data_IF_429597396948
#
_entry.id   IF_429597396948
#
_cell.length_a   1.000
_cell.length_b   1.000
_cell.length_c   1.000
_cell.angle_alpha   90.00
_cell.angle_beta   90.00
_cell.angle_gamma   90.00
#
_symmetry.space_group_name_H-M   'P 1'
#
loop_
_entity.id
_entity.type
_entity.pdbx_description
1 polymer ?
#
# COMPACT_ATOMS: atom_id res chain seq x y z
N UNK A 1 27.48 -9.69 -17.41
CA UNK A 1 26.58 -9.37 -15.93
C UNK A 1 26.88 -8.25 -15.19
N UNK A 2 26.49 -7.07 -15.71
CA UNK A 2 26.81 -5.70 -15.09
C UNK A 2 25.69 -5.80 -13.80
N UNK A 3 26.67 -5.52 -12.91
CA UNK A 3 26.11 -5.98 -11.47
C UNK A 3 24.71 -5.06 -11.02
N UNK A 4 23.16 -6.12 -11.17
CA UNK A 4 21.93 -5.52 -10.52
C UNK A 4 22.16 -5.11 -9.27
N UNK A 5 22.04 -4.07 -8.70
CA UNK A 5 22.17 -3.57 -7.30
C UNK A 5 21.30 -4.21 -6.24
N UNK A 6 21.26 -5.49 -5.26
CA UNK A 6 20.49 -5.77 -4.42
C UNK A 6 19.54 -4.18 -3.65
N UNK A 7 18.36 -4.21 -3.53
CA UNK A 7 17.72 -2.99 -3.41
C UNK A 7 17.14 -2.77 -2.00
N UNK A 8 17.69 -3.95 -0.90
CA UNK A 8 17.63 -4.32 0.17
C UNK A 8 18.65 -3.17 0.82
N UNK A 9 17.83 -1.93 0.94
CA UNK A 9 18.80 -0.99 1.60
C UNK A 9 18.70 0.28 0.98
N UNK A 10 18.49 0.53 -0.29
CA UNK A 10 17.95 1.66 -1.26
C UNK A 10 17.40 2.78 -0.78
N UNK A 11 16.74 2.72 0.31
CA UNK A 11 15.62 3.20 0.58
C UNK A 11 15.60 4.45 1.56
N UNK A 12 16.70 4.10 2.50
CA UNK A 12 16.92 4.54 3.25
C UNK A 12 16.86 5.94 3.56
N UNK A 13 16.96 6.78 2.93
CA UNK A 13 16.77 8.44 2.82
C UNK A 13 15.46 8.48 1.92
N UNK A 14 14.59 8.00 1.75
CA UNK A 14 13.65 8.39 1.14
C UNK A 14 12.12 8.38 2.11
N UNK A 15 11.38 9.54 1.90
CA UNK A 15 10.61 10.06 3.02
C UNK A 15 9.50 9.13 3.58
N UNK A 16 9.00 8.64 2.34
CA UNK A 16 8.10 7.78 2.84
C UNK A 16 8.63 6.17 3.53
N UNK A 17 9.71 5.70 3.28
CA UNK A 17 10.37 4.78 4.37
C UNK A 17 10.93 4.93 5.40
N UNK A 18 11.35 6.55 5.86
CA UNK A 18 11.70 7.29 6.79
C UNK A 18 9.82 7.64 7.83
N UNK A 19 8.98 7.44 6.59
CA UNK A 19 7.59 7.40 7.08
C UNK A 19 7.47 6.15 8.28
N UNK A 20 7.30 4.83 7.26
CA UNK A 20 7.70 4.03 8.38
C UNK A 20 7.57 3.42 9.81
N UNK A 21 6.90 2.82 10.44
CA UNK A 21 7.22 1.76 11.83
C UNK A 21 8.71 1.06 11.25
N UNK A 22 9.49 0.77 12.34
CA UNK A 22 10.56 -0.17 12.36
C UNK A 22 9.95 -1.41 11.79
N UNK A 23 9.24 -2.22 12.69
CA UNK A 23 8.78 -3.40 11.84
C UNK A 23 7.63 -3.00 10.19
N UNK A 24 7.22 -1.69 9.94
CA UNK A 24 7.01 -1.59 8.35
C UNK A 24 8.10 -1.86 7.41
N UNK A 25 9.37 -1.43 8.20
CA UNK A 25 10.87 -1.32 7.17
C UNK A 25 11.51 -2.81 7.22
N UNK A 26 11.22 -3.45 8.09
CA UNK A 26 11.83 -4.61 8.45
C UNK A 26 10.78 -5.53 6.76
N UNK A 27 9.26 -5.14 6.91
CA UNK A 27 8.51 -5.91 6.12
C UNK A 27 8.82 -5.21 4.43
N UNK A 28 8.85 -4.42 4.22
CA UNK A 28 9.47 -3.62 3.18
C UNK A 28 11.01 -4.40 2.76
N UNK A 29 11.84 -4.29 3.21
CA UNK A 29 13.21 -4.87 3.18
C UNK A 29 12.70 -6.11 2.58
N UNK A 30 12.54 -7.00 3.51
CA UNK A 30 12.46 -8.71 3.53
C UNK A 30 11.38 -8.79 2.04
N UNK A 31 10.40 -7.91 1.56
CA UNK A 31 9.96 -8.23 0.34
C UNK A 31 10.74 -8.11 -0.69
N UNK A 32 11.52 -6.57 -0.49
CA UNK A 32 12.71 -6.82 -1.73
C UNK A 32 14.13 -7.60 -2.15
N UNK A 33 14.54 -8.12 -0.67
CA UNK A 33 15.92 -9.50 -0.32
C UNK A 33 14.68 -10.61 -1.28
N UNK A 34 13.26 -11.11 -0.94
CA UNK A 34 12.36 -12.07 -1.22
C UNK A 34 12.71 -11.98 -3.14
N UNK A 35 12.28 -10.81 -3.15
CA UNK A 35 11.97 -10.68 -4.80
C UNK A 35 13.37 -10.79 -5.57
N UNK A 36 14.62 -10.28 -4.77
CA UNK A 36 16.20 -9.64 -5.38
C UNK A 36 16.64 -11.65 -5.54
N UNK A 37 15.95 -11.94 -4.78
CA UNK A 37 16.44 -13.26 -4.57
C UNK A 37 15.77 -14.33 -5.80
N UNK A 38 14.44 -14.24 -5.72
CA UNK A 38 13.83 -15.01 -6.84
C UNK A 38 14.39 -14.25 -8.18
N UNK A 39 14.41 -13.24 -8.44
CA UNK A 39 14.95 -12.93 -9.67
C UNK A 39 16.08 -13.04 -10.08
N UNK A 40 17.28 -13.33 -8.73
CA UNK A 40 18.41 -14.12 -9.07
C UNK A 40 18.46 -15.99 -9.27
N UNK A 41 17.50 -16.69 -8.94
CA UNK A 41 16.94 -18.01 -9.08
C UNK A 41 16.89 -18.55 -10.44
N UNK A 42 17.55 -19.63 -10.34
CA UNK A 42 17.35 -20.68 -11.94
C UNK A 42 16.01 -21.27 -12.10
N UNK A 43 15.38 -21.30 -11.14
CA UNK A 43 14.27 -21.78 -10.82
C UNK A 43 13.22 -21.03 -11.05
N UNK A 44 12.10 -21.80 -11.84
CA UNK A 44 10.57 -20.87 -11.68
C UNK A 44 9.53 -21.60 -10.67
N UNK A 45 9.17 -20.92 -9.92
CA UNK A 45 8.10 -21.24 -9.10
C UNK A 45 6.65 -20.87 -9.72
N UNK A 46 5.67 -22.15 -8.95
CA UNK A 46 4.22 -21.66 -9.87
C UNK A 46 3.78 -20.09 -9.06
N UNK A 47 4.11 -20.12 -7.98
CA UNK A 47 3.65 -18.92 -6.82
C UNK A 47 4.54 -18.21 -6.54
N UNK A 48 4.02 -16.52 -6.59
CA UNK A 48 5.44 -15.76 -6.10
C UNK A 48 4.33 -14.82 -4.95
N UNK A 49 3.08 -14.81 -4.70
CA UNK A 49 2.32 -14.26 -3.78
C UNK A 49 3.17 -14.46 -2.56
N UNK A 50 4.33 -14.97 -2.28
CA UNK A 50 4.79 -15.21 -0.83
C UNK A 50 6.20 -13.69 -0.78
N UNK A 51 6.12 -13.81 -2.04
CA UNK A 51 7.16 -12.08 -2.26
C UNK A 51 6.28 -10.90 -1.84
N UNK A 52 5.34 -11.23 -1.80
CA UNK A 52 4.45 -9.76 -2.05
C UNK A 52 3.57 -9.62 -0.51
N UNK A 53 3.72 -10.82 0.29
CA UNK A 53 3.29 -10.83 1.31
C UNK A 53 3.74 -9.89 2.55
N UNK A 54 5.35 -9.64 2.66
CA UNK A 54 5.66 -8.84 3.88
C UNK A 54 5.72 -6.89 2.92
N UNK A 55 5.35 -6.88 1.78
CA UNK A 55 5.22 -5.38 1.35
C UNK A 55 3.52 -5.64 1.98
N UNK A 56 2.82 -6.14 1.21
CA UNK A 56 1.33 -6.29 0.91
C UNK A 56 0.99 -5.84 2.99
N UNK A 57 1.64 -6.71 4.35
CA UNK A 57 1.48 -5.97 5.30
C UNK A 57 1.73 -5.04 5.90
N UNK A 58 3.33 -4.28 5.19
CA UNK A 58 3.75 -3.22 5.66
C UNK A 58 2.86 -2.03 5.02
N UNK A 59 1.78 -2.47 3.97
CA UNK A 59 1.07 -1.52 3.41
C UNK A 59 -0.13 -0.97 4.36
N UNK A 60 -0.59 -1.82 4.21
CA UNK A 60 -1.65 -2.33 5.19
C UNK A 60 -1.06 -1.18 6.69
N UNK A 61 -0.54 -1.39 7.32
CA UNK A 61 0.01 -0.85 8.37
C UNK A 61 0.09 0.60 8.17
N UNK A 62 0.87 1.25 6.79
CA UNK A 62 0.91 2.46 6.76
C UNK A 62 0.06 2.78 6.26
N UNK A 63 -1.09 2.52 5.79
CA UNK A 63 -2.09 2.67 5.02
C UNK A 63 -3.56 3.38 6.21
N UNK A 64 -2.78 2.58 7.86
CA UNK A 64 -3.86 3.09 8.88
C UNK A 64 -3.05 4.02 9.67
N UNK A 65 -1.59 3.98 9.55
CA UNK A 65 -0.73 5.00 9.96
C UNK A 65 -0.85 6.45 9.08
N UNK A 66 -1.57 6.51 7.93
CA UNK A 66 -1.89 7.89 7.41
C UNK A 66 -3.03 8.16 7.76
N UNK A 67 -3.71 7.57 7.66
CA UNK A 67 -5.13 8.17 7.94
C UNK A 67 -5.54 8.27 9.32
N UNK A 68 -4.49 7.93 10.44
CA UNK A 68 -4.27 8.69 11.64
C UNK A 68 -3.89 9.82 11.68
N UNK A 69 -2.71 9.82 11.06
CA UNK A 69 -1.52 11.07 11.07
C UNK A 69 -2.28 12.30 10.08
N UNK A 70 -3.10 12.05 9.29
CA UNK A 70 -4.25 12.87 8.42
C UNK A 70 -5.88 13.37 9.57
N UNK A 71 -5.81 12.78 10.46
CA UNK A 71 -6.69 13.01 11.09
C UNK A 71 -8.18 12.75 10.89
N UNK A 72 -8.24 11.69 9.63
CA UNK A 72 -9.41 10.89 9.31
C UNK A 72 -10.00 9.71 10.37
N UNK A 73 -8.83 8.94 10.88
CA UNK A 73 -9.43 8.23 12.24
C UNK A 73 -8.60 8.33 13.11
N UNK A 74 -9.59 8.30 14.39
CA UNK A 74 -8.53 8.46 16.11
C UNK A 74 -7.37 7.85 16.41
N UNK A 75 -7.00 7.71 17.47
CA UNK A 75 -6.00 6.78 17.79
C UNK A 75 -6.69 5.35 18.14
N UNK A 76 -8.27 5.17 18.76
CA UNK A 76 -8.68 4.67 19.17
C UNK A 76 -9.20 3.39 18.31
N UNK A 77 -9.31 4.23 17.15
CA UNK A 77 -9.69 3.60 15.34
C UNK A 77 -8.10 2.72 14.78
N UNK A 78 -7.15 3.66 15.04
CA UNK A 78 -5.87 2.77 14.57
C UNK A 78 -5.57 2.09 15.08
N UNK A 79 -5.82 1.71 16.93
CA UNK A 79 -5.59 0.70 17.72
C UNK A 79 -6.40 -0.34 17.13
N UNK A 80 -7.37 -0.22 16.55
CA UNK A 80 -8.62 -1.25 16.60
C UNK A 80 -8.59 -2.24 15.61
N UNK A 81 -8.77 -3.44 16.12
CA UNK A 81 -8.49 -4.93 15.23
C UNK A 81 -9.68 -4.88 14.40
N UNK A 82 -10.73 -4.11 14.68
CA UNK A 82 -12.16 -3.87 13.91
C UNK A 82 -11.85 -2.76 12.23
N UNK A 83 -11.18 -2.35 12.60
CA UNK A 83 -10.85 -1.29 11.80
C UNK A 83 -10.36 -1.95 10.28
N UNK A 84 -10.95 -1.87 9.16
CA UNK A 84 -10.50 -2.05 7.62
C UNK A 84 -10.89 -1.43 6.56
N UNK A 85 -9.82 -1.46 6.39
CA UNK A 85 -8.66 0.07 4.43
C UNK A 85 -9.88 -1.01 3.75
N UNK A 86 -10.20 -2.33 3.57
CA UNK A 86 -11.20 -3.14 2.06
C UNK A 86 -12.22 -2.29 2.46
N UNK A 87 -12.93 -2.28 3.37
CA UNK A 87 -14.47 -1.78 3.93
C UNK A 87 -14.02 -0.19 3.82
N UNK A 88 -13.23 0.21 4.69
CA UNK A 88 -13.55 1.87 4.55
C UNK A 88 -13.09 2.96 3.26
N UNK A 89 -12.01 2.41 2.29
CA UNK A 89 -11.95 2.77 1.26
C UNK A 89 -12.61 2.07 0.07
N UNK A 90 -13.78 1.24 0.08
CA UNK A 90 -14.33 0.59 -0.69
C UNK A 90 -15.24 1.70 -2.30
N UNK A 91 -14.64 1.74 -3.07
CA UNK A 91 -15.48 2.92 -3.70
C UNK A 91 -17.20 2.44 -4.55
N UNK A 92 -17.02 1.02 -4.13
CA UNK A 92 -18.41 0.29 -4.95
C UNK A 92 -19.26 -0.23 -3.20
N UNK A 93 -18.84 0.62 -2.52
CA UNK A 93 -19.85 0.32 -1.26
C UNK A 93 -21.02 0.29 -1.35
N UNK A 94 -22.31 -0.13 -1.60
CA UNK A 94 -23.61 0.44 -1.62
C UNK A 94 -23.55 1.45 -0.38
N UNK A 95 -24.60 2.66 -0.90
CA UNK A 95 -24.88 3.77 0.28
C UNK A 95 -25.14 3.18 1.45
N UNK A 96 -26.25 2.28 1.70
CA UNK A 96 -26.62 1.52 3.23
C UNK A 96 -25.52 1.30 3.75
N UNK A 97 -24.70 0.71 3.33
CA UNK A 97 -23.58 0.18 4.08
C UNK A 97 -22.19 1.36 4.45
N UNK A 98 -22.43 2.11 3.54
CA UNK A 98 -21.39 3.57 3.84
C UNK A 98 -21.86 4.47 5.14
N UNK A 99 -21.06 4.19 6.36
CA UNK A 99 -21.25 4.17 7.94
C UNK A 99 -20.34 5.68 8.37
N UNK A 100 -19.73 5.87 9.39
CA UNK A 100 -18.78 7.19 9.85
C UNK A 100 -17.54 6.01 9.99
N UNK A 101 -17.10 5.09 9.03
CA UNK A 101 -16.04 4.50 9.38
C UNK A 101 -15.47 4.36 7.51
N UNK A 102 -16.89 5.00 6.80
CA UNK A 102 -16.10 5.02 4.94
C UNK A 102 -15.78 6.03 5.15
N UNK A 103 -14.31 5.67 4.37
CA UNK A 103 -13.10 7.20 4.21
C UNK A 103 -13.00 7.61 3.11
N UNK A 104 -13.98 7.45 1.93
CA UNK A 104 -12.98 7.12 0.76
C UNK A 104 -13.44 8.78 0.10
N UNK A 105 -14.81 9.48 0.54
CA UNK A 105 -14.92 10.53 0.05
C UNK A 105 -13.85 12.25 1.09
N UNK A 106 -14.04 11.19 2.20
CA UNK A 106 -12.78 12.07 3.13
C UNK A 106 -11.92 12.41 2.34
N UNK A 107 -10.95 11.41 2.05
CA UNK A 107 -9.49 11.60 1.59
C UNK A 107 -9.58 12.33 0.65
N UNK A 108 -10.60 12.05 -0.26
CA UNK A 108 -10.67 12.35 -1.63
C UNK A 108 -10.62 14.26 -1.66
N UNK A 109 -11.49 14.61 -0.83
CA UNK A 109 -11.80 16.21 -0.61
C UNK A 109 -10.21 16.45 0.49
N UNK A 110 -9.75 15.95 0.91
CA UNK A 110 -8.42 16.31 1.76
C UNK A 110 -7.32 16.79 0.10
N UNK A 111 -7.17 15.42 -0.26
CA UNK A 111 -6.52 15.68 -1.55
C UNK A 111 -6.51 16.53 -2.73
N UNK A 112 -8.14 16.41 -2.94
CA UNK A 112 -8.25 16.85 -4.40
C UNK A 112 -7.59 18.73 -4.00
N UNK A 113 -6.89 19.11 -2.67
CA UNK A 113 -6.84 20.83 -2.74
C UNK A 113 -5.69 21.00 -3.53
N UNK A 114 -4.57 19.95 -4.01
CA UNK A 114 -3.91 20.28 -5.05
C UNK A 114 -4.52 19.89 -6.36
N UNK A 115 -3.71 21.23 -6.80
CA UNK A 115 -3.88 21.04 -8.72
C UNK A 115 -3.10 20.04 -9.66
N UNK A 116 -2.63 18.99 -8.82
CA UNK A 116 -2.31 17.65 -9.32
C UNK A 116 -3.18 16.72 -9.72
N UNK A 117 -3.34 16.45 -11.35
CA UNK A 117 -4.31 15.91 -11.57
C UNK A 117 -4.51 14.32 -11.52
N UNK A 118 -3.00 13.92 -10.69
CA UNK A 118 -3.09 12.27 -10.10
C UNK A 118 -3.82 12.43 -8.54
N UNK A 119 -3.60 12.98 -7.73
CA UNK A 119 -4.17 13.32 -6.54
C UNK A 119 -5.86 13.33 -6.74
N UNK A 120 -6.22 13.43 -7.96
CA UNK A 120 -7.83 13.34 -8.26
C UNK A 120 -8.36 11.91 -8.19
N UNK A 121 -7.25 10.74 -7.93
CA UNK A 121 -7.43 9.69 -8.01
C UNK A 121 -6.80 8.67 -6.78
N UNK A 122 -6.94 9.59 -6.31
CA UNK A 122 -5.83 9.31 -4.79
C UNK A 122 -5.95 7.97 -4.26
N UNK A 123 -8.00 8.65 -3.58
CA UNK A 123 -8.29 7.05 -2.85
C UNK A 123 -8.35 6.07 -3.50
N UNK A 124 -8.88 6.29 -4.62
CA UNK A 124 -8.85 4.78 -5.91
C UNK A 124 -7.56 4.25 -5.81
N UNK A 125 -6.22 4.78 -5.80
CA UNK A 125 -5.21 4.23 -5.88
C UNK A 125 -4.51 3.15 -4.48
N UNK A 126 -5.05 4.31 -3.83
CA UNK A 126 -5.16 3.04 -2.51
C UNK A 126 -5.73 2.07 -2.07
N UNK A 127 -7.02 2.41 -2.45
CA UNK A 127 -7.91 1.14 -2.24
C UNK A 127 -7.42 0.12 -3.27
N UNK A 128 -7.12 0.89 -4.41
CA UNK A 128 -6.25 -0.43 -5.18
C UNK A 128 -5.69 -1.33 -5.46
N UNK A 129 -4.70 -0.74 -4.85
CA UNK A 129 -3.17 -1.48 -4.79
C UNK A 129 -3.32 -2.22 -3.42
N UNK A 130 -4.06 -1.89 -2.31
CA UNK A 130 -4.64 -2.56 -1.14
C UNK A 130 -5.58 -4.03 -1.65
N UNK A 131 -6.83 -3.88 -2.45
CA UNK A 131 -7.25 -4.98 -3.08
C UNK A 131 -6.82 -6.07 -3.81
N UNK A 132 -5.69 -5.69 -4.79
CA UNK A 132 -4.90 -6.11 -5.83
C UNK A 132 -3.66 -7.04 -5.20
N UNK A 133 -3.25 -5.94 -4.14
CA UNK A 133 -2.15 -6.46 -3.66
C UNK A 133 -1.93 -7.44 -2.29
N UNK A 134 -3.36 -7.26 -1.40
CA UNK A 134 -3.85 -7.22 -0.35
C UNK A 134 -4.89 -8.47 -0.25
N UNK A 135 -5.95 -7.87 -0.83
CA UNK A 135 -6.67 -9.08 -0.75
C UNK A 135 -7.08 -10.33 -1.81
N UNK A 136 -6.80 -10.00 -3.10
CA UNK A 136 -6.93 -10.71 -4.38
C UNK A 136 -6.14 -11.87 -3.97
N UNK A 137 -4.57 -11.66 -3.97
CA UNK A 137 -3.46 -12.73 -4.04
C UNK A 137 -3.80 -13.86 -3.02
N UNK A 138 -4.59 -13.72 -1.53
CA UNK A 138 -4.67 -14.34 -0.12
C UNK A 138 -6.11 -15.16 -1.10
N UNK A 139 -6.99 -14.66 -1.88
CA UNK A 139 -8.09 -14.50 -2.24
C UNK A 139 -8.00 -16.55 -3.38
N UNK A 140 -8.38 -17.66 -2.72
CA UNK A 140 -8.50 -18.82 -3.96
C UNK A 140 -9.63 -18.86 -4.06
N UNK A 141 -10.33 -18.92 -5.71
CA UNK A 141 -11.39 -19.15 -6.34
C UNK A 141 -11.38 -19.72 -6.90
N UNK A 142 -12.18 -20.86 -6.40
CA UNK A 142 -12.31 -22.21 -7.37
C UNK A 142 -12.94 -21.72 -8.84
N UNK A 143 -11.94 -22.49 -9.58
CA UNK A 143 -12.18 -22.61 -11.24
C UNK A 143 -11.28 -21.13 -11.65
N UNK A 144 -10.92 -20.51 -10.74
CA UNK A 144 -10.25 -18.86 -11.46
C UNK A 144 -8.85 -19.21 -10.68
N UNK A 145 -8.51 -20.05 -10.60
CA UNK A 145 -6.59 -19.97 -9.96
C UNK A 145 -6.34 -18.87 -10.43
N UNK A 146 -5.17 -17.77 -9.14
CA UNK A 146 -5.02 -16.45 -9.68
C UNK A 146 -3.64 -17.22 -8.79
N UNK A 147 -3.17 -17.33 -10.17
CA UNK A 147 -1.40 -17.71 -9.82
C UNK A 147 -0.57 -16.26 -10.27
N UNK A 148 0.47 -15.79 -8.92
CA UNK A 148 0.84 -14.39 -9.06
C UNK A 148 2.59 -14.48 -10.10
N UNK A 149 2.65 -14.81 -11.01
CA UNK A 149 3.89 -14.68 -11.75
C UNK A 149 5.42 -13.79 -11.10
N UNK A 150 6.36 -13.98 -11.02
CA UNK A 150 7.40 -13.34 -10.43
C UNK A 150 7.48 -11.63 -11.30
N UNK A 151 6.84 -11.50 -12.42
CA UNK A 151 7.15 -10.35 -12.78
C UNK A 151 5.59 -9.50 -12.07
N UNK A 152 4.70 -10.42 -12.45
CA UNK A 152 3.14 -9.64 -11.55
C UNK A 152 3.35 -9.07 -10.00
N UNK A 153 4.55 -10.07 -9.33
CA UNK A 153 4.64 -9.67 -8.13
C UNK A 153 5.68 -8.51 -7.99
N UNK A 154 6.89 -8.20 -8.83
CA UNK A 154 7.83 -6.51 -9.12
C UNK A 154 6.50 -5.98 -8.99
N UNK A 155 5.61 -5.68 -9.70
CA UNK A 155 4.41 -4.55 -10.43
C UNK A 155 3.68 -4.58 -8.55
N UNK A 156 3.54 -6.13 -8.24
CA UNK A 156 2.31 -5.36 -6.84
C UNK A 156 3.62 -4.62 -5.77
N UNK A 157 4.92 -5.29 -5.77
CA UNK A 157 5.35 -4.51 -4.78
C UNK A 157 5.78 -2.85 -4.80
N UNK A 158 6.36 -2.90 -5.96
CA UNK A 158 6.66 -1.53 -6.63
C UNK A 158 5.02 -0.29 -6.65
N UNK A 159 3.66 -1.10 -7.48
CA UNK A 159 2.80 -0.33 -6.83
C UNK A 159 2.01 0.12 -5.42
N UNK A 160 2.88 -0.67 -4.60
CA UNK A 160 2.66 -0.66 -3.45
C UNK A 160 3.37 0.92 -2.39
N UNK A 161 4.74 0.97 -3.02
CA UNK A 161 5.65 1.93 -2.88
C UNK A 161 5.56 3.12 -3.54
N UNK A 162 5.14 3.27 -4.61
CA UNK A 162 4.57 4.69 -5.15
C UNK A 162 3.59 5.36 -4.35
N UNK A 163 2.36 4.21 -4.21
CA UNK A 163 1.40 4.91 -3.42
C UNK A 163 1.43 5.63 -2.05
N UNK A 164 2.35 4.60 -0.91
CA UNK A 164 3.02 5.53 -0.11
C UNK A 164 3.92 6.48 -0.34
N UNK A 165 4.58 6.73 -1.33
CA UNK A 165 5.32 7.75 -1.48
C UNK A 165 4.51 8.72 -1.77
N UNK A 166 3.55 8.85 -2.96
CA UNK A 166 2.56 9.49 -3.12
C UNK A 166 1.79 10.45 -1.70
N UNK A 167 1.47 9.25 -0.97
CA UNK A 167 0.53 9.35 0.61
C UNK A 167 1.50 10.67 1.28
N UNK A 168 3.02 10.21 1.49
CA UNK A 168 3.62 10.67 2.47
C UNK A 168 3.46 12.49 1.52
N UNK A 169 3.81 12.40 0.09
CA UNK A 169 4.02 13.73 -0.26
C UNK A 169 2.27 14.65 0.11
N UNK A 170 1.52 14.10 -0.47
CA UNK A 170 0.12 14.90 -0.30
C UNK A 170 0.40 15.02 1.50
N UNK A 171 0.26 14.59 2.39
CA UNK A 171 0.72 14.55 4.10
C UNK A 171 1.59 15.91 4.06
N UNK A 172 2.78 16.00 3.26
CA UNK A 172 3.32 17.53 3.23
C UNK A 172 2.94 18.61 2.78
N UNK A 173 1.96 18.21 1.76
CA UNK A 173 1.46 19.62 0.82
C UNK A 173 0.09 19.68 1.96
N UNK A 174 -0.59 19.03 2.53
CA UNK A 174 -1.79 19.18 3.57
C UNK A 174 -1.22 19.58 4.45
N UNK A 175 0.20 19.93 5.47
CA UNK A 175 0.35 20.85 6.62
C UNK A 175 0.72 21.91 5.97
N UNK A 176 1.50 22.30 4.69
CA UNK A 176 2.08 23.73 3.94
C UNK A 176 0.93 24.54 3.37
N UNK A 177 -0.41 23.80 3.72
CA UNK A 177 -1.52 25.15 3.21
C UNK A 177 -2.52 25.04 4.37
N UNK A 178 -2.09 24.69 5.71
CA UNK A 178 -2.63 25.62 7.54
C UNK A 178 -1.86 26.17 7.42
N UNK A 179 -0.52 26.60 7.11
CA UNK A 179 0.28 28.08 7.29
C UNK A 179 0.02 29.10 6.78
#
# INVERSE_FOLDING_TARGET
MEGRVIMGGMFKEQDWFEYLEPTMRDLVEEAYYLLDREEMGAEELVDYSFVVFPMAKAYEGFVKKFLHNIGLISEKTYLSKHFRIGRSLNPSLPAKYRNGWWLFDDLQRMCEKTDDAEYKKFPRLIWKAWREGRNMIFHYFAGRERLVSLEEARKLVDGFREVMEMSVKCRVMLKSSKD
#
